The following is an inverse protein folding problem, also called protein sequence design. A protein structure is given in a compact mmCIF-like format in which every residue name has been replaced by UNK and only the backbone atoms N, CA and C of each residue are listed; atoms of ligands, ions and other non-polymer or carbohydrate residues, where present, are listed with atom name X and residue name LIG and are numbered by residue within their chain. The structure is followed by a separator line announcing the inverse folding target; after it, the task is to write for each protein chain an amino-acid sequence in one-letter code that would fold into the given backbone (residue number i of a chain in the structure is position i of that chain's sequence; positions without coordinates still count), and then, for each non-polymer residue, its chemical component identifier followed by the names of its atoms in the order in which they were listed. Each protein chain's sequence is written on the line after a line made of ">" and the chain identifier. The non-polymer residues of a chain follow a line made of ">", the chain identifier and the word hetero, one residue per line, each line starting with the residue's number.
data_IF_218747670762
#
_entry.id   IF_218747670762
#
_cell.length_a   1.000
_cell.length_b   1.000
_cell.length_c   1.000
_cell.angle_alpha   90.00
_cell.angle_beta   90.00
_cell.angle_gamma   90.00
#
_symmetry.space_group_name_H-M   'P 1'
#
loop_
_entity.id
_entity.type
_entity.pdbx_description
1 polymer ?
#
# COMPACT_ATOMS: atom_id res chain seq x y z
N UNK A 1 12.58 37.01 15.72
CA UNK A 1 13.51 35.36 15.00
C UNK A 1 12.53 34.26 14.15
N UNK A 2 12.63 35.01 12.93
CA UNK A 2 11.20 34.51 12.23
C UNK A 2 11.90 33.30 11.66
N UNK A 3 11.56 31.78 11.95
CA UNK A 3 12.02 30.43 11.38
C UNK A 3 11.04 30.05 10.44
N UNK A 4 11.46 30.66 8.79
CA UNK A 4 11.20 30.37 8.14
C UNK A 4 10.97 28.63 7.60
N UNK A 5 10.16 27.92 7.89
CA UNK A 5 9.77 26.68 7.59
C UNK A 5 9.69 26.73 6.11
N UNK A 6 11.38 26.13 5.31
CA UNK A 6 10.69 26.15 4.01
C UNK A 6 10.14 24.59 4.05
N UNK A 7 9.21 24.83 3.39
CA UNK A 7 8.52 23.76 2.49
C UNK A 7 9.58 23.37 1.78
N UNK A 8 10.19 22.29 2.15
CA UNK A 8 11.30 21.25 1.72
C UNK A 8 10.77 20.96 -0.22
N UNK A 9 10.81 21.39 -0.98
CA UNK A 9 10.02 21.54 -2.65
C UNK A 9 10.29 19.75 -2.60
N UNK A 10 9.91 18.84 -2.71
CA UNK A 10 9.43 17.61 -2.64
C UNK A 10 10.11 17.41 -4.04
N UNK A 11 11.09 16.68 -3.64
CA UNK A 11 11.67 15.97 -4.62
C UNK A 11 10.97 14.63 -5.55
N UNK A 12 9.80 15.11 -5.67
CA UNK A 12 8.71 14.38 -6.41
C UNK A 12 8.47 13.90 -7.76
N UNK A 13 9.67 13.99 -8.29
CA UNK A 13 9.46 14.49 -9.74
C UNK A 13 10.50 13.24 -11.00
N UNK A 14 11.40 12.63 -10.37
CA UNK A 14 11.91 11.80 -10.98
C UNK A 14 12.54 10.52 -10.43
N UNK A 15 12.04 9.35 -10.04
CA UNK A 15 12.58 8.41 -9.42
C UNK A 15 12.40 7.70 -8.50
N UNK A 16 10.72 7.70 -7.46
CA UNK A 16 9.96 7.57 -6.67
C UNK A 16 10.22 5.85 -7.06
N UNK A 17 11.00 4.43 -7.27
CA UNK A 17 10.73 3.10 -7.57
C UNK A 17 10.35 2.80 -6.47
N UNK A 18 10.27 3.46 -4.80
CA UNK A 18 9.38 2.63 -3.73
C UNK A 18 8.09 3.47 -3.73
N UNK A 19 7.13 2.23 -3.56
CA UNK A 19 5.77 2.59 -3.34
C UNK A 19 5.39 2.72 -1.94
N UNK A 20 5.25 3.66 -0.99
CA UNK A 20 5.14 3.47 0.46
C UNK A 20 3.48 2.84 0.32
N UNK A 21 3.38 1.49 1.53
CA UNK A 21 1.75 1.18 1.85
C UNK A 21 1.66 1.32 3.05
N UNK A 22 0.60 1.72 3.70
CA UNK A 22 -0.02 1.74 4.68
C UNK A 22 -0.94 0.59 4.65
N UNK A 23 -0.90 -0.66 4.93
CA UNK A 23 -1.93 -1.04 5.61
C UNK A 23 -2.66 -1.28 6.81
N UNK A 24 -3.95 -1.35 6.77
CA UNK A 24 -4.93 -1.44 7.81
C UNK A 24 -5.45 -2.59 8.09
N UNK A 25 -5.70 -3.46 9.27
CA UNK A 25 -5.90 -4.65 9.76
C UNK A 25 -6.77 -4.06 11.29
N UNK A 26 -8.43 -4.36 10.89
CA UNK A 26 -8.85 -3.76 11.94
C UNK A 26 -8.54 -2.33 12.93
N UNK A 27 -8.09 -2.34 14.05
CA UNK A 27 -7.55 -1.03 14.36
C UNK A 27 -6.01 -0.90 14.41
N UNK A 28 -5.26 -1.74 13.95
CA UNK A 28 -3.75 -2.06 13.46
C UNK A 28 -3.42 -0.97 12.34
N UNK A 29 -2.50 -0.56 12.09
CA UNK A 29 -1.85 0.28 10.87
C UNK A 29 -0.28 -0.53 11.30
N UNK A 30 -0.03 -0.79 9.66
CA UNK A 30 1.81 -1.04 9.94
C UNK A 30 2.01 0.10 8.73
N UNK A 31 3.16 -0.37 8.28
CA UNK A 31 3.81 0.73 7.25
C UNK A 31 4.97 -0.42 6.39
N UNK A 32 5.14 -0.70 5.22
CA UNK A 32 6.12 -1.01 4.12
C UNK A 32 6.23 -0.46 2.97
N UNK A 33 7.58 -0.91 2.31
CA UNK A 33 7.81 -0.38 0.96
C UNK A 33 7.59 -1.37 0.06
N UNK A 34 6.81 -1.12 -1.00
CA UNK A 34 7.25 -2.04 -2.50
C UNK A 34 7.69 -0.87 -3.85
N UNK A 35 8.38 -1.77 -4.50
CA UNK A 35 9.18 -1.40 -5.88
C UNK A 35 7.67 -1.16 -6.68
N UNK A 36 8.02 0.05 -7.06
CA UNK A 36 6.83 0.32 -8.33
C UNK A 36 7.50 -0.40 -9.40
N UNK A 37 7.98 0.03 -10.16
CA UNK A 37 8.30 -1.13 -11.29
C UNK A 37 8.51 -2.25 -11.21
N UNK A 38 8.95 -3.02 -9.84
CA UNK A 38 8.80 -4.67 -10.02
C UNK A 38 8.23 -5.19 -8.68
N UNK A 39 6.81 -4.76 -8.82
CA UNK A 39 5.90 -4.99 -7.66
C UNK A 39 5.87 -6.35 -7.23
N UNK A 40 5.96 -7.42 -7.92
CA UNK A 40 5.68 -8.75 -7.90
C UNK A 40 4.43 -9.58 -7.83
N UNK A 41 4.71 -10.25 -8.02
CA UNK A 41 2.96 -11.39 -8.07
C UNK A 41 2.15 -10.49 -6.86
N UNK A 42 0.78 -11.05 -6.71
CA UNK A 42 -0.09 -10.72 -5.50
C UNK A 42 0.15 -11.99 -4.81
N UNK A 43 0.01 -12.77 -5.16
CA UNK A 43 0.22 -14.05 -3.76
C UNK A 43 1.94 -13.25 -3.21
N UNK A 44 2.50 -13.06 -3.73
CA UNK A 44 3.52 -12.69 -2.76
C UNK A 44 3.50 -11.12 -1.58
N UNK A 45 2.91 -10.62 -2.34
CA UNK A 45 1.74 -9.11 -1.62
C UNK A 45 1.08 -9.67 -0.31
N UNK A 46 0.04 -10.86 -0.84
CA UNK A 46 -0.88 -11.35 0.53
C UNK A 46 0.11 -11.91 1.27
N UNK A 47 1.34 -12.69 0.98
CA UNK A 47 1.48 -13.49 2.10
C UNK A 47 2.87 -12.16 2.70
N UNK A 48 3.32 -11.11 2.29
CA UNK A 48 3.91 -9.96 3.05
C UNK A 48 3.02 -9.58 4.05
N UNK A 49 1.42 -9.39 3.75
CA UNK A 49 0.38 -8.82 4.01
C UNK A 49 0.23 -9.78 5.71
N UNK A 50 -0.06 -11.17 5.40
CA UNK A 50 -0.01 -12.18 6.15
C UNK A 50 0.37 -11.74 7.25
N UNK A 51 1.89 -11.73 6.88
CA UNK A 51 3.48 -11.89 8.08
C UNK A 51 4.01 -10.52 8.48
N UNK A 52 3.49 -9.32 8.24
CA UNK A 52 3.24 -8.42 8.58
C UNK A 52 2.56 -8.18 9.20
N UNK A 53 0.99 -8.74 9.31
CA UNK A 53 0.23 -8.10 10.57
C UNK A 53 -0.06 -9.51 11.73
N UNK A 54 1.16 -10.18 11.29
CA UNK A 54 1.00 -11.68 12.33
C UNK A 54 -0.06 -12.29 12.24
N UNK A 55 -0.84 -13.13 11.10
CA UNK A 55 -2.20 -13.61 10.39
C UNK A 55 -1.91 -14.75 10.67
N UNK A 56 -2.51 -15.70 11.50
CA UNK A 56 -2.06 -17.13 11.58
C UNK A 56 -3.19 -17.55 10.83
N UNK A 57 -3.81 -18.92 10.45
CA UNK A 57 -4.85 -19.53 10.08
C UNK A 57 -6.21 -18.74 9.62
N UNK A 58 -6.11 -17.52 9.01
CA UNK A 58 -7.09 -17.20 8.84
C UNK A 58 -7.15 -16.56 7.30
N UNK A 59 -8.17 -16.81 6.17
CA UNK A 59 -8.50 -15.97 5.14
C UNK A 59 -8.56 -14.65 5.37
N UNK A 60 -7.82 -14.01 4.48
CA UNK A 60 -8.05 -12.43 4.33
C UNK A 60 -8.62 -11.92 3.12
N UNK A 61 -9.36 -10.85 3.10
CA UNK A 61 -9.66 -10.22 2.04
C UNK A 61 -8.83 -8.75 1.91
N UNK A 62 -8.25 -8.30 0.76
CA UNK A 62 -7.43 -6.98 0.95
C UNK A 62 -7.70 -6.29 0.11
N UNK A 63 -8.34 -5.11 -0.18
CA UNK A 63 -8.40 -3.90 -1.09
C UNK A 63 -7.64 -3.00 -0.74
N UNK A 64 -7.83 -1.75 -1.94
CA UNK A 64 -7.05 -0.33 -1.51
C UNK A 64 -8.05 0.39 -1.69
N UNK A 65 -8.21 1.82 -0.93
CA UNK A 65 -8.42 2.94 -1.70
C UNK A 65 -7.53 3.58 -2.51
N UNK A 66 -8.55 3.84 -3.93
CA UNK A 66 -7.54 4.59 -5.50
C UNK A 66 -7.72 6.06 -5.39
N UNK A 67 -7.16 6.56 -6.44
CA UNK A 67 -6.87 8.47 -6.64
C UNK A 67 -8.25 8.58 -6.21
N UNK A 68 -9.73 7.91 -6.59
CA UNK A 68 -10.58 9.09 -6.53
C UNK A 68 -11.60 8.72 -4.85
N UNK A 69 -10.94 7.57 -4.48
CA UNK A 69 -11.30 7.41 -2.62
C UNK A 69 -12.21 5.86 -2.83
N UNK A 70 -12.27 5.20 -4.26
CA UNK A 70 -13.16 3.93 -4.09
C UNK A 70 -12.09 2.62 -3.71
N UNK A 71 -13.01 1.86 -2.83
CA UNK A 71 -12.26 0.68 -1.87
C UNK A 71 -12.19 -0.39 -2.91
N UNK A 72 -11.12 -1.11 -3.74
CA UNK A 72 -11.47 -1.63 -5.18
C UNK A 72 -10.36 -2.68 -4.39
N UNK A 73 -10.75 -4.25 -4.57
CA UNK A 73 -10.32 -5.49 -4.28
C UNK A 73 -8.45 -5.47 -5.14
N UNK A 74 -8.00 -6.14 -4.24
CA UNK A 74 -6.50 -6.15 -4.96
C UNK A 74 -6.70 -7.86 -4.41
N UNK A 75 -6.74 -8.88 -6.27
CA UNK A 75 -7.49 -9.97 -5.81
C UNK A 75 -6.36 -10.83 -6.67
N UNK A 76 -5.91 -10.63 -7.82
CA UNK A 76 -4.94 -11.13 -8.64
C UNK A 76 -3.92 -9.99 -9.00
N UNK A 77 -3.11 -10.09 -9.63
CA UNK A 77 -1.90 -9.61 -10.31
C UNK A 77 -2.39 -8.36 -10.99
N UNK A 78 -3.14 -8.39 -11.95
CA UNK A 78 -3.14 -7.15 -12.30
C UNK A 78 -4.19 -5.77 -11.72
N UNK A 79 -5.16 -6.12 -10.46
CA UNK A 79 -5.23 -5.09 -8.99
C UNK A 79 -4.59 -4.86 -8.73
N UNK A 80 -3.25 -5.60 -8.50
CA UNK A 80 -2.41 -5.01 -7.67
C UNK A 80 -1.12 -4.35 -8.50
N UNK A 81 -1.07 -4.38 -9.68
CA UNK A 81 -0.19 -3.82 -10.62
C UNK A 81 -1.23 -2.29 -10.74
N UNK A 82 -2.34 -2.36 -11.17
CA UNK A 82 -2.83 -1.21 -10.88
C UNK A 82 -3.00 -0.34 -9.75
N UNK A 83 -2.79 -0.93 -7.84
CA UNK A 83 -3.16 -0.60 -6.91
C UNK A 83 -1.53 0.08 -6.53
N UNK A 84 -0.41 -0.29 -7.47
CA UNK A 84 0.82 0.01 -6.95
C UNK A 84 1.36 1.34 -7.78
N UNK A 85 0.62 1.26 -9.46
CA UNK A 85 1.12 1.99 -10.03
C UNK A 85 0.40 3.34 -10.04
N UNK A 86 -1.22 3.26 -9.12
CA UNK A 86 -1.68 4.44 -8.98
C UNK A 86 -1.48 4.99 -7.77
N UNK A 87 -0.66 4.71 -6.86
CA UNK A 87 -0.40 5.08 -5.90
C UNK A 87 0.72 6.26 -6.03
N UNK A 88 -0.12 7.19 -5.45
CA UNK A 88 0.76 8.61 -4.88
C UNK A 88 0.60 9.41 -3.77
N UNK A 89 2.31 9.40 -2.92
CA UNK A 89 2.91 8.59 -3.14
C UNK A 89 2.61 7.30 -2.00
N UNK A 90 1.23 7.38 -1.62
CA UNK A 90 1.11 6.24 -0.54
C UNK A 90 -0.17 5.62 -0.84
N UNK A 91 0.02 3.97 -0.98
CA UNK A 91 -1.19 3.19 -1.02
C UNK A 91 -1.96 2.68 0.15
N UNK A 92 -2.80 2.75 0.07
CA UNK A 92 -3.96 2.65 1.60
C UNK A 92 -4.52 1.36 0.92
N UNK A 93 -4.22 0.69 2.50
CA UNK A 93 -4.38 -0.69 2.50
C UNK A 93 -5.31 -1.17 3.00
N UNK A 94 -6.33 -1.59 2.99
CA UNK A 94 -7.64 -2.30 3.73
C UNK A 94 -7.57 -3.87 3.73
N UNK A 95 -7.58 -4.74 4.95
CA UNK A 95 -7.66 -6.32 5.04
C UNK A 95 -8.70 -6.41 5.83
N UNK A 96 -9.23 -7.12 5.49
CA UNK A 96 -10.67 -7.71 6.25
C UNK A 96 -10.29 -9.17 6.39
N UNK A 97 -10.65 -10.03 7.54
CA UNK A 97 -10.70 -11.19 7.73
C UNK A 97 -12.03 -11.50 6.61
N UNK A 98 -11.69 -12.93 6.42
CA UNK A 98 -12.87 -13.96 5.38
C UNK A 98 -13.57 -14.16 6.57
N UNK A 99 -14.99 -14.03 6.35
CA UNK A 99 -15.89 -14.30 7.39
C UNK A 99 -16.67 -15.77 6.99
#
# INVERSE_FOLDING_TARGET
>A
MNRSFHKSQTLRFYDCSAVEVKSKFGAEFRRFSLDRQKPGKFEDFYKLVLHTHHIANTEVTIGYADVHGDLLPINNDDNFCKAVSSANPLLRVFIQKRG
#
